data_IF_667182211568
#
_entry.id   IF_667182211568
#
_cell.length_a   1.000
_cell.length_b   1.000
_cell.length_c   1.000
_cell.angle_alpha   90.00
_cell.angle_beta   90.00
_cell.angle_gamma   90.00
#
_symmetry.space_group_name_H-M   'P 1'
#
loop_
_entity.id
_entity.type
_entity.pdbx_description
1 polymer ?
#
# COMPACT_ATOMS: atom_id res chain seq x y z
N UNK A 1 -8.49 -10.87 12.50
CA UNK A 1 -8.23 -10.18 11.26
C UNK A 1 -7.16 -11.31 10.82
N UNK A 2 -6.32 -10.24 9.81
CA UNK A 2 -5.35 -11.06 9.31
C UNK A 2 -3.58 -10.42 9.98
N UNK A 3 -2.81 -11.63 10.13
CA UNK A 3 -1.74 -11.07 10.56
C UNK A 3 -1.19 -9.45 9.82
N UNK A 4 -0.09 -8.45 10.21
CA UNK A 4 0.25 -7.46 9.98
C UNK A 4 1.82 -7.78 9.19
N UNK A 5 1.78 -8.41 8.24
CA UNK A 5 3.28 -9.28 8.30
C UNK A 5 4.42 -7.46 8.41
N UNK A 6 4.12 -6.41 7.77
CA UNK A 6 5.04 -5.44 8.22
C UNK A 6 5.55 -5.05 9.41
N UNK A 7 4.52 -4.90 10.44
CA UNK A 7 4.05 -4.58 12.11
C UNK A 7 5.26 -5.71 12.24
N UNK A 8 5.88 -7.13 11.86
CA UNK A 8 6.50 -8.00 12.42
C UNK A 8 7.78 -7.98 11.92
N UNK A 9 7.83 -7.86 10.64
CA UNK A 9 9.09 -7.42 10.17
C UNK A 9 9.43 -6.25 10.64
N UNK A 10 9.00 -5.02 11.01
CA UNK A 10 9.66 -3.89 11.58
C UNK A 10 9.96 -4.06 13.50
N UNK A 11 8.80 -5.20 14.24
CA UNK A 11 9.83 -5.59 15.54
C UNK A 11 10.79 -6.51 15.00
N UNK A 12 11.38 -7.16 14.11
CA UNK A 12 12.27 -7.44 14.02
C UNK A 12 14.03 -6.88 13.55
N UNK A 13 13.47 -6.02 13.02
CA UNK A 13 14.24 -4.79 12.68
C UNK A 13 14.83 -5.12 11.34
N UNK A 14 13.89 -5.55 10.38
CA UNK A 14 13.65 -6.16 8.69
C UNK A 14 13.92 -4.43 8.31
N UNK A 15 14.74 -4.03 7.22
CA UNK A 15 14.31 -2.82 6.42
C UNK A 15 12.92 -3.14 5.82
N UNK A 16 12.40 -1.99 5.22
CA UNK A 16 10.90 -2.05 4.42
C UNK A 16 11.17 -1.22 3.66
N UNK A 17 10.62 -1.14 2.46
CA UNK A 17 11.01 -0.10 1.73
C UNK A 17 9.78 -0.21 0.67
N UNK A 18 9.12 1.18 0.85
CA UNK A 18 8.19 1.45 -0.13
C UNK A 18 8.12 2.51 -0.64
N UNK A 19 6.95 2.93 -1.35
CA UNK A 19 6.44 3.85 -2.17
C UNK A 19 5.34 4.81 -1.78
N UNK A 20 5.72 5.80 -2.48
CA UNK A 20 3.98 6.90 -2.20
C UNK A 20 3.77 6.98 -3.44
N UNK A 21 2.32 7.09 -3.48
CA UNK A 21 0.90 7.31 -4.72
C UNK A 21 0.83 8.24 -4.22
N UNK A 22 0.88 9.46 -4.87
CA UNK A 22 0.48 10.52 -5.03
C UNK A 22 -0.58 11.16 -6.33
N UNK A 23 -0.27 10.73 -7.61
CA UNK A 23 -1.08 11.06 -8.52
C UNK A 23 -1.91 9.42 -8.68
N UNK A 24 -1.19 8.46 -9.20
CA UNK A 24 -1.94 7.35 -9.88
C UNK A 24 -3.24 7.13 -9.08
N UNK A 25 -4.51 6.69 -9.79
CA UNK A 25 -5.61 6.49 -9.36
C UNK A 25 -6.07 5.20 -9.70
N UNK A 26 -5.79 4.04 -10.81
CA UNK A 26 -5.58 3.34 -10.81
C UNK A 26 -5.01 2.26 -10.29
N UNK A 27 -5.87 1.49 -8.98
CA UNK A 27 -5.65 0.12 -8.55
C UNK A 27 -4.48 -0.96 -8.74
N UNK A 28 -4.18 -0.80 -10.62
CA UNK A 28 -3.67 -2.23 -10.61
C UNK A 28 -2.11 -1.41 -10.53
N UNK A 29 -2.05 0.03 -10.20
CA UNK A 29 -0.35 0.15 -9.62
C UNK A 29 0.31 -0.33 -8.46
N UNK A 30 -0.86 -1.35 -7.69
CA UNK A 30 -0.04 -1.86 -6.85
C UNK A 30 -0.01 -3.38 -7.21
N UNK A 31 -0.40 -3.90 -7.99
CA UNK A 31 0.82 -5.04 -8.90
C UNK A 31 2.00 -4.78 -9.06
N UNK A 32 2.12 -4.27 -9.70
CA UNK A 32 3.52 -3.33 -10.02
C UNK A 32 4.52 -2.98 -9.34
N UNK A 33 4.20 -2.16 -8.06
CA UNK A 33 4.39 -2.09 -6.97
C UNK A 33 5.26 -3.66 -6.22
N UNK A 34 4.38 -4.00 -5.69
CA UNK A 34 3.74 -5.64 -5.40
C UNK A 34 5.36 -6.73 -6.33
N UNK A 35 5.32 -6.47 -7.99
CA UNK A 35 5.94 -6.97 -9.02
C UNK A 35 7.37 -6.42 -8.62
N UNK A 36 7.63 -5.20 -8.52
CA UNK A 36 8.90 -4.98 -8.06
C UNK A 36 9.66 -4.84 -6.51
N UNK A 37 9.23 -5.83 -6.08
CA UNK A 37 9.86 -5.76 -4.75
C UNK A 37 9.91 -4.80 -3.38
N UNK A 38 8.96 -4.19 -3.81
CA UNK A 38 8.45 -3.18 -2.72
C UNK A 38 7.90 -4.24 -1.48
N UNK A 39 8.25 -3.50 -0.18
CA UNK A 39 7.10 -4.24 0.69
C UNK A 39 5.72 -3.74 1.43
N UNK A 40 5.56 -2.52 0.88
CA UNK A 40 4.68 -1.84 0.88
C UNK A 40 3.91 -0.71 -0.20
N UNK A 41 2.99 0.30 -0.26
CA UNK A 41 2.36 1.48 -0.70
C UNK A 41 1.84 2.39 0.31
N UNK A 42 2.16 3.57 0.15
CA UNK A 42 1.30 4.54 0.84
C UNK A 42 0.85 5.31 0.30
N UNK A 43 -0.39 5.15 0.04
CA UNK A 43 -1.76 6.55 0.13
C UNK A 43 -1.43 7.66 0.30
N UNK A 44 -1.51 8.67 -0.56
CA UNK A 44 -1.21 9.76 0.18
C UNK A 44 -3.05 10.91 -0.25
N UNK A 45 -3.62 10.30 0.89
CA UNK A 45 -5.01 11.05 1.45
C UNK A 45 -4.82 12.60 1.55
N UNK A 46 -3.58 13.38 2.36
CA UNK A 46 -3.29 14.73 2.76
C UNK A 46 -2.97 15.53 2.02
N UNK A 47 -1.95 15.20 0.89
CA UNK A 47 -1.67 16.21 -0.02
C UNK A 47 -2.10 15.65 -1.51
N UNK A 48 -2.26 14.52 -1.97
CA UNK A 48 -3.15 14.52 -3.28
C UNK A 48 -4.56 14.46 -3.34
N UNK A 49 -5.36 14.78 -2.63
CA UNK A 49 -6.67 14.88 -2.26
C UNK A 49 -7.41 13.85 -3.61
N UNK A 50 -7.13 12.78 -3.33
CA UNK A 50 -8.40 11.46 -3.41
C UNK A 50 -9.09 11.07 -3.05
N UNK A 51 -10.35 10.52 -3.46
CA UNK A 51 -11.56 9.85 -2.46
C UNK A 51 -11.40 9.16 -1.97
N UNK A 52 -12.44 9.07 -0.79
CA UNK A 52 -12.20 7.68 -0.05
C UNK A 52 -12.57 6.66 -0.86
N UNK A 53 -13.62 6.95 -2.17
CA UNK A 53 -14.35 5.57 -2.99
C UNK A 53 -12.41 4.91 -3.74
N UNK A 54 -11.53 6.23 -4.11
CA UNK A 54 -10.13 5.64 -4.71
C UNK A 54 -9.44 5.04 -3.28
N UNK A 55 -9.56 4.96 -2.42
CA UNK A 55 -9.01 4.55 -1.43
C UNK A 55 -9.83 2.98 -1.11
N UNK A 56 -10.84 3.32 -1.01
CA UNK A 56 -11.69 1.43 -1.13
C UNK A 56 -10.98 0.79 -2.36
N UNK A 57 -11.40 1.06 -3.30
CA UNK A 57 -10.38 0.38 -4.67
C UNK A 57 -9.09 -0.06 -4.65
N UNK A 58 -8.18 0.81 -4.48
CA UNK A 58 -6.93 0.39 -3.35
C UNK A 58 -7.01 -0.50 -2.88
N UNK A 59 -7.70 -0.29 -1.67
CA UNK A 59 -7.87 -1.47 -0.16
C UNK A 59 -8.10 -2.39 -0.62
N UNK A 60 -9.07 -2.50 -1.21
CA UNK A 60 -9.65 -4.00 -2.09
C UNK A 60 -8.87 -5.16 -3.03
N UNK A 61 -7.81 -4.16 -3.51
CA UNK A 61 -7.27 -5.19 -4.46
C UNK A 61 -5.78 -5.30 -3.58
N UNK A 62 -5.26 -4.48 -2.82
CA UNK A 62 -4.06 -4.85 -1.83
C UNK A 62 -4.74 -6.03 -1.04
N UNK A 63 -5.61 -6.21 -0.76
CA UNK A 63 -5.98 -6.82 0.23
C UNK A 63 -6.22 -8.70 -0.42
N UNK A 64 -6.61 -8.50 -2.20
CA UNK A 64 -6.83 -9.64 -3.16
C UNK A 64 -5.22 -10.08 -3.42
N UNK A 65 -4.41 -8.97 -3.10
CA UNK A 65 -3.04 -9.23 -3.79
C UNK A 65 -2.12 -9.65 -2.69
N UNK A 66 -2.47 -9.65 -1.11
CA UNK A 66 -1.59 -9.29 -0.15
C UNK A 66 -0.80 -9.04 -0.11
N UNK A 67 -0.93 -7.71 -0.16
CA UNK A 67 0.31 -6.21 -0.41
C UNK A 67 -0.04 -5.40 0.45
N UNK A 68 1.08 -4.85 1.45
CA UNK A 68 0.93 -4.01 2.63
C UNK A 68 0.40 -2.68 1.79
N UNK A 69 -0.93 -1.65 2.26
CA UNK A 69 -1.48 -1.11 1.94
C UNK A 69 -1.82 0.17 3.28
N UNK A 70 -1.10 1.43 3.33
CA UNK A 70 -1.25 2.56 4.15
C UNK A 70 -2.13 3.46 3.73
N UNK A 71 -2.85 4.04 4.15
CA UNK A 71 -3.31 5.38 4.13
C UNK A 71 -2.44 6.69 4.96
N UNK A 72 -1.89 7.84 4.41
CA UNK A 72 -1.37 8.62 5.13
C UNK A 72 -2.33 10.14 5.22
#
# INVERSE_FOLDING_TARGET
>A
MKTNVMKEALARGEAQIGVWINMVRNPAILRLMKSAGLDFARFDMEHASPSIETLSDMALLARALDFTFHRI
#
